data_IF_706710933829
#
_entry.id   IF_706710933829
#
_cell.length_a   1.000
_cell.length_b   1.000
_cell.length_c   1.000
_cell.angle_alpha   90.00
_cell.angle_beta   90.00
_cell.angle_gamma   90.00
#
_symmetry.space_group_name_H-M   'P 1'
#
loop_
_entity.id
_entity.type
_entity.pdbx_description
1 polymer ?
#
# COMPACT_ATOMS: atom_id res chain seq x y z
N UNK A 1 -7.26 -7.66 -3.68
CA UNK A 1 -6.62 -6.62 -3.20
C UNK A 1 -5.56 -6.85 -2.64
N UNK A 2 -4.44 -7.91 -2.62
CA UNK A 2 -3.07 -8.08 -2.20
C UNK A 2 -2.52 -8.42 -3.51
N UNK A 3 -1.01 -8.48 -3.67
CA UNK A 3 -0.21 -9.06 -4.61
C UNK A 3 -0.23 -10.58 -4.67
N UNK A 4 -0.67 -11.36 -5.58
CA UNK A 4 -0.38 -12.35 -5.67
C UNK A 4 0.78 -12.92 -5.72
N UNK A 5 1.10 -13.97 -4.87
CA UNK A 5 2.60 -14.63 -4.88
C UNK A 5 2.51 -15.93 -5.92
N UNK A 6 3.42 -15.88 -7.10
CA UNK A 6 3.70 -16.54 -8.08
C UNK A 6 4.22 -18.28 -6.99
N UNK A 7 4.73 -18.67 -6.16
CA UNK A 7 4.64 -19.57 -5.48
C UNK A 7 3.26 -20.42 -5.32
N UNK A 8 2.36 -19.58 -4.86
CA UNK A 8 0.88 -20.27 -4.51
C UNK A 8 0.41 -20.35 -6.38
N UNK A 9 0.12 -19.08 -7.22
CA UNK A 9 -0.43 -19.54 -8.44
C UNK A 9 0.37 -20.13 -8.71
N UNK A 10 1.43 -20.67 -9.02
CA UNK A 10 1.60 -21.70 -9.68
C UNK A 10 1.78 -23.27 -9.42
N UNK A 11 1.44 -23.28 -7.52
CA UNK A 11 0.70 -24.17 -7.31
C UNK A 11 -0.63 -24.90 -7.79
N UNK A 12 -1.73 -23.68 -7.86
CA UNK A 12 -3.10 -23.31 -7.97
C UNK A 12 -3.21 -24.06 -9.60
N UNK A 13 -2.09 -23.68 -10.74
CA UNK A 13 -2.08 -24.25 -12.16
C UNK A 13 -1.61 -25.02 -12.09
N UNK A 14 -0.88 -26.19 -11.60
CA UNK A 14 -0.61 -27.65 -11.77
C UNK A 14 -1.57 -28.16 -11.52
N UNK A 15 -2.13 -27.98 -10.54
CA UNK A 15 -3.63 -28.81 -10.13
C UNK A 15 -4.53 -28.39 -10.82
N UNK A 16 -5.02 -27.41 -11.27
CA UNK A 16 -6.20 -27.31 -11.99
C UNK A 16 -5.32 -26.43 -13.52
N UNK A 17 -5.58 -27.17 -14.59
CA UNK A 17 -4.47 -26.82 -15.23
C UNK A 17 -5.68 -26.18 -16.86
N UNK A 18 -7.07 -26.39 -16.89
CA UNK A 18 -8.13 -26.36 -17.54
C UNK A 18 -8.85 -25.00 -16.83
N UNK A 19 -8.09 -24.33 -15.60
CA UNK A 19 -8.41 -23.20 -15.31
C UNK A 19 -8.01 -21.88 -15.61
N UNK A 20 -8.45 -20.74 -15.90
CA UNK A 20 -8.25 -19.69 -15.87
C UNK A 20 -7.68 -18.57 -15.01
N UNK A 21 -6.51 -18.19 -14.46
CA UNK A 21 -6.28 -17.33 -13.90
C UNK A 21 -5.91 -15.35 -14.17
N UNK A 22 -6.37 -14.96 -13.77
CA UNK A 22 -6.68 -13.92 -13.85
C UNK A 22 -6.10 -13.03 -12.93
N UNK A 23 -5.08 -12.20 -13.03
CA UNK A 23 -4.58 -11.28 -11.24
C UNK A 23 -5.30 -9.84 -11.75
N UNK A 24 -6.49 -9.51 -11.15
CA UNK A 24 -6.91 -7.87 -10.68
C UNK A 24 -6.54 -7.16 -10.27
N UNK A 25 -6.67 -5.96 -10.43
CA UNK A 25 -5.67 -4.83 -9.62
C UNK A 25 -6.84 -3.43 -9.67
N UNK A 26 -7.25 -3.09 -8.47
CA UNK A 26 -7.88 -1.68 -8.54
C UNK A 26 -8.27 -1.36 -6.93
N UNK A 27 -8.49 -0.08 -6.62
CA UNK A 27 -8.62 0.58 -4.96
C UNK A 27 -10.33 0.67 -5.19
N UNK A 28 -10.69 0.86 -3.67
CA UNK A 28 -12.20 0.94 -4.00
C UNK A 28 -12.69 2.25 -4.57
N UNK A 29 -11.89 3.42 -4.54
CA UNK A 29 -11.90 4.34 -5.12
C UNK A 29 -12.65 4.45 -6.78
N UNK A 30 -12.44 3.02 -7.19
CA UNK A 30 -12.67 3.61 -8.68
C UNK A 30 -13.22 2.19 -8.90
N UNK A 31 -14.53 1.57 -8.05
CA UNK A 31 -15.16 0.55 -7.80
C UNK A 31 -14.50 -0.84 -8.08
N UNK A 32 -13.44 -1.01 -7.03
CA UNK A 32 -12.70 -1.94 -7.17
C UNK A 32 -11.62 -2.51 -8.50
N UNK A 33 -11.30 -2.93 -9.25
CA UNK A 33 -11.33 -3.14 -10.40
C UNK A 33 -11.05 -1.96 -11.85
N UNK A 34 -10.09 -1.78 -11.98
CA UNK A 34 -9.58 -0.55 -13.41
C UNK A 34 -8.32 -2.07 -14.12
N UNK A 35 -8.05 -2.39 -13.98
CA UNK A 35 -6.78 -3.57 -14.84
C UNK A 35 -6.52 -4.75 -14.40
N UNK A 36 -6.80 -5.55 -15.67
CA UNK A 36 -6.57 -7.06 -15.22
C UNK A 36 -5.74 -7.72 -16.44
N UNK A 37 -4.78 -8.74 -15.72
CA UNK A 37 -4.19 -9.74 -16.51
C UNK A 37 -4.22 -11.44 -16.81
N UNK A 38 -4.98 -11.75 -17.42
CA UNK A 38 -4.87 -13.48 -17.79
C UNK A 38 -3.02 -13.80 -17.71
N UNK A 39 -2.78 -14.94 -16.95
CA UNK A 39 -1.51 -15.13 -16.48
C UNK A 39 -2.04 -16.72 -17.67
N UNK A 40 -0.95 -15.86 -19.14
CA UNK A 40 -0.76 -16.95 -20.27
C UNK A 40 0.82 -17.44 -20.51
N UNK A 41 1.08 -17.22 -19.58
CA UNK A 41 2.67 -17.55 -19.42
C UNK A 41 3.28 -18.30 -18.06
N UNK A 42 4.09 -18.88 -17.97
CA UNK A 42 4.74 -19.81 -16.14
C UNK A 42 5.85 -18.22 -16.10
N UNK A 43 5.61 -18.22 -14.50
CA UNK A 43 6.00 -17.17 -13.99
C UNK A 43 7.10 -17.77 -12.95
N UNK A 44 8.14 -17.62 -12.77
CA UNK A 44 9.24 -18.02 -11.28
C UNK A 44 8.83 -17.68 -10.37
N UNK A 45 8.82 -18.20 -8.78
CA UNK A 45 7.80 -17.97 -7.65
C UNK A 45 8.53 -16.73 -6.92
N UNK A 46 9.58 -15.82 -7.30
CA UNK A 46 9.68 -14.56 -6.98
C UNK A 46 9.79 -13.95 -7.76
N UNK A 47 9.17 -14.04 -9.10
CA UNK A 47 8.74 -12.88 -9.93
C UNK A 47 7.17 -12.39 -10.10
N UNK A 48 7.52 -10.86 -10.35
CA UNK A 48 6.58 -9.97 -10.38
C UNK A 48 5.06 -10.38 -10.97
N UNK A 49 3.76 -10.61 -10.85
CA UNK A 49 2.74 -10.59 -11.68
C UNK A 49 2.50 -9.58 -12.19
N UNK A 50 2.18 -9.14 -13.58
CA UNK A 50 1.74 -7.79 -14.04
C UNK A 50 0.16 -7.13 -13.55
N UNK A 51 0.44 -6.42 -13.26
CA UNK A 51 -1.59 -5.98 -13.27
C UNK A 51 -2.31 -5.51 -14.44
N UNK A 52 -1.42 -5.68 -15.59
CA UNK A 52 -1.50 -5.63 -17.17
C UNK A 52 -2.55 -4.77 -17.13
N UNK A 53 -3.32 -4.84 -18.01
CA UNK A 53 -3.94 -3.82 -18.80
C UNK A 53 -5.29 -3.22 -18.72
N UNK A 54 -5.79 -1.88 -18.83
CA UNK A 54 -6.94 -1.35 -18.52
C UNK A 54 -8.32 -1.90 -18.75
N UNK A 55 -9.46 -2.02 -17.59
CA UNK A 55 -10.32 -2.32 -18.43
C UNK A 55 -11.46 -1.07 -19.48
N UNK A 56 -12.04 -2.25 -20.14
CA UNK A 56 -13.14 -1.25 -21.04
C UNK A 56 -13.55 0.32 -20.54
N UNK A 57 -13.51 1.18 -21.14
CA UNK A 57 -14.16 2.55 -19.99
C UNK A 57 -12.88 2.67 -19.20
N UNK A 58 -11.64 2.35 -18.85
CA UNK A 58 -11.09 3.13 -17.99
C UNK A 58 -10.04 3.73 -18.68
N UNK A 59 -9.20 4.43 -18.66
CA UNK A 59 -7.74 5.06 -18.75
C UNK A 59 -7.13 5.12 -17.77
N UNK A 60 -5.62 4.38 -17.63
CA UNK A 60 -4.61 4.71 -16.75
C UNK A 60 -3.75 5.32 -17.01
N UNK A 61 -3.11 6.20 -16.59
CA UNK A 61 -2.04 7.45 -16.83
C UNK A 61 -0.99 7.14 -15.88
N UNK A 62 0.42 6.63 -16.38
CA UNK A 62 1.46 6.90 -14.93
C UNK A 62 1.90 8.71 -14.70
N UNK A 63 1.45 9.18 -14.20
CA UNK A 63 2.24 10.78 -13.38
C UNK A 63 2.88 10.41 -12.50
N UNK A 64 4.33 10.95 -12.92
CA UNK A 64 5.45 10.89 -12.12
C UNK A 64 6.06 9.70 -11.64
N UNK A 65 5.46 8.44 -12.19
CA UNK A 65 5.50 7.25 -11.85
C UNK A 65 4.04 6.49 -11.05
N UNK A 66 3.40 7.05 -10.22
CA UNK A 66 2.01 7.13 -9.62
C UNK A 66 0.92 6.28 -10.90
N UNK A 67 -0.14 5.55 -10.30
CA UNK A 67 -0.95 5.01 -11.17
C UNK A 67 -1.81 5.94 -11.09
N UNK A 68 -2.45 6.36 -11.98
CA UNK A 68 -3.70 7.05 -11.87
C UNK A 68 -4.82 7.06 -12.93
N UNK A 69 -5.88 6.94 -12.53
CA UNK A 69 -6.87 6.36 -12.86
C UNK A 69 -7.90 6.87 -13.45
N UNK A 70 -8.45 7.48 -14.85
CA UNK A 70 -9.38 8.03 -15.31
C UNK A 70 -10.78 6.72 -15.82
N UNK A 71 -12.27 7.37 -15.79
CA UNK A 71 -13.52 6.70 -16.72
C UNK A 71 -14.20 7.16 -15.80
N UNK A 72 -15.55 6.27 -16.33
CA UNK A 72 -16.75 5.92 -15.46
C UNK A 72 -16.76 5.06 -14.21
N UNK A 73 -15.65 4.24 -14.37
CA UNK A 73 -15.38 3.70 -12.79
C UNK A 73 -15.58 4.38 -11.44
N UNK A 74 -14.82 5.68 -12.13
CA UNK A 74 -14.27 6.59 -10.74
C UNK A 74 -15.42 6.62 -9.77
N UNK A 75 -15.23 6.72 -8.05
CA UNK A 75 -16.29 6.99 -7.49
C UNK A 75 -16.74 8.63 -7.07
N UNK A 76 -17.94 9.26 -6.44
CA UNK A 76 -17.69 10.62 -6.34
C UNK A 76 -17.11 11.23 -5.50
N UNK A 77 -16.09 10.28 -4.54
CA UNK A 77 -14.95 11.08 -3.17
C UNK A 77 -15.52 10.07 -2.50
N UNK A 78 -15.00 11.06 -1.28
CA UNK A 78 -15.21 10.54 0.29
C UNK A 78 -15.85 11.37 0.82
N UNK A 79 -16.95 10.49 1.44
CA UNK A 79 -18.05 10.89 1.97
C UNK A 79 -17.29 11.97 3.29
N UNK A 80 -18.21 13.34 3.03
CA UNK A 80 -17.85 14.28 3.99
C UNK A 80 -16.59 14.60 4.36
N UNK A 81 -15.80 14.41 3.08
CA UNK A 81 -14.17 15.25 3.29
C UNK A 81 -14.17 15.37 1.90
N UNK A 82 -14.26 16.84 1.64
CA UNK A 82 -14.15 17.69 0.56
C UNK A 82 -12.94 17.81 0.48
N UNK A 83 -12.07 17.98 0.82
CA UNK A 83 -10.59 18.13 0.95
C UNK A 83 -9.72 17.39 0.75
N UNK A 84 -9.85 15.93 1.34
CA UNK A 84 -9.93 14.66 1.03
C UNK A 84 -9.77 14.34 -0.82
N UNK A 85 -11.20 14.38 -0.68
CA UNK A 85 -11.80 14.07 -2.24
C UNK A 85 -10.76 15.02 -3.07
N UNK A 86 -11.00 16.42 -2.69
CA UNK A 86 -10.28 17.06 -3.80
C UNK A 86 -8.86 17.10 -4.20
N UNK A 87 -7.74 16.69 -2.89
CA UNK A 87 -6.76 16.41 -3.51
C UNK A 87 -6.54 14.67 -3.70
N UNK A 88 -7.05 13.80 -3.80
CA UNK A 88 -7.13 12.76 -4.51
C UNK A 88 -8.00 12.52 -5.73
N UNK A 89 -8.82 13.75 -6.62
CA UNK A 89 -9.73 13.29 -7.44
C UNK A 89 -9.51 14.54 -7.97
N UNK A 90 -8.37 14.35 -8.95
CA UNK A 90 -8.14 15.39 -9.46
C UNK A 90 -8.57 16.13 -10.83
N UNK A 91 -8.24 17.02 -11.66
CA UNK A 91 -8.48 16.98 -13.15
C UNK A 91 -7.16 16.14 -13.94
N UNK A 92 -7.41 15.28 -14.59
CA UNK A 92 -6.22 15.08 -15.77
C UNK A 92 -5.24 16.32 -16.20
N UNK A 93 -4.07 15.57 -16.58
CA UNK A 93 -3.33 16.80 -16.56
C UNK A 93 -3.26 16.93 -18.89
N UNK A 94 -3.50 15.68 -19.55
CA UNK A 94 -3.54 16.13 -20.75
C UNK A 94 -5.56 16.43 -21.33
N UNK A 95 -6.40 17.10 -20.37
CA UNK A 95 -7.81 17.23 -20.66
C UNK A 95 -7.60 17.87 -21.53
N UNK A 96 -7.75 18.01 -22.51
CA UNK A 96 -7.89 19.33 -23.68
C UNK A 96 -9.01 19.92 -23.64
N UNK A 97 -9.41 20.40 -22.98
CA UNK A 97 -10.76 20.94 -23.17
C UNK A 97 -11.80 20.43 -22.44
N UNK A 98 -12.18 19.68 -22.10
CA UNK A 98 -13.06 18.65 -22.07
C UNK A 98 -12.61 18.40 -20.14
N UNK A 99 -14.13 18.53 -19.19
CA UNK A 99 -13.23 18.13 -17.72
C UNK A 99 -13.17 16.61 -17.89
N UNK A 100 -12.02 16.19 -17.24
CA UNK A 100 -11.79 14.64 -16.84
C UNK A 100 -11.07 14.30 -15.66
N UNK A 101 -11.82 13.67 -14.82
CA UNK A 101 -11.67 13.81 -13.49
C UNK A 101 -10.48 12.29 -13.81
N UNK A 102 -9.75 12.39 -13.01
CA UNK A 102 -8.71 11.31 -12.39
C UNK A 102 -8.21 11.03 -10.95
N UNK A 103 -8.48 9.92 -10.53
CA UNK A 103 -8.17 9.68 -9.23
C UNK A 103 -6.47 9.16 -9.14
N UNK A 104 -5.35 9.49 -8.16
CA UNK A 104 -4.62 9.49 -7.77
C UNK A 104 -4.38 8.15 -6.65
N UNK A 105 -3.94 7.18 -7.45
CA UNK A 105 -4.39 5.66 -6.39
C UNK A 105 -2.90 5.96 -5.27
N UNK A 106 -1.99 6.55 -5.23
CA UNK A 106 -0.82 6.22 -4.59
C UNK A 106 -0.15 5.49 -4.88
N UNK A 107 -0.45 4.72 -5.65
CA UNK A 107 0.50 3.39 -6.19
C UNK A 107 1.37 3.41 -7.36
N UNK A 108 2.66 2.93 -6.85
CA UNK A 108 3.90 3.54 -8.11
C UNK A 108 3.34 2.02 -9.39
N UNK A 109 3.80 2.40 -10.24
CA UNK A 109 3.74 1.58 -11.82
C UNK A 109 4.70 1.89 -12.56
N UNK A 110 4.97 0.89 -13.26
CA UNK A 110 5.69 1.40 -14.90
C UNK A 110 5.37 -0.10 -15.57
N UNK A 111 5.28 0.33 -17.27
CA UNK A 111 5.11 -0.75 -18.22
C UNK A 111 6.35 -1.39 -18.12
N UNK A 112 6.43 -2.72 -18.25
CA UNK A 112 7.24 -3.53 -19.09
C UNK A 112 7.57 -3.44 -20.50
N UNK A 113 8.45 -4.58 -20.56
CA UNK A 113 8.63 -4.34 -22.68
C UNK A 113 7.50 -4.72 -23.44
N UNK A 114 6.62 -5.70 -22.77
CA UNK A 114 5.87 -6.30 -23.49
C UNK A 114 3.98 -5.09 -23.08
N UNK A 115 4.41 -4.07 -22.82
CA UNK A 115 3.70 -3.06 -22.35
C UNK A 115 2.02 -3.30 -21.33
N UNK A 116 2.79 -4.34 -21.02
CA UNK A 116 2.11 -4.71 -19.02
C UNK A 116 2.34 -4.20 -18.30
N UNK A 117 1.26 -3.57 -17.43
CA UNK A 117 1.32 -2.72 -16.69
C UNK A 117 2.07 -3.35 -14.98
N UNK A 118 3.06 -2.75 -14.44
CA UNK A 118 3.35 -3.70 -13.61
C UNK A 118 3.45 -2.84 -12.45
N UNK A 119 3.15 -3.47 -11.17
CA UNK A 119 2.96 -2.70 -9.82
C UNK A 119 4.11 -2.68 -8.94
N UNK A 120 4.58 -1.39 -8.66
CA UNK A 120 6.07 -0.74 -8.16
C UNK A 120 5.97 -1.10 -6.61
N UNK A 121 4.80 -0.74 -6.09
CA UNK A 121 4.59 -0.83 -4.39
C UNK A 121 3.90 0.83 -4.11
N UNK A 122 4.52 1.23 -3.00
CA UNK A 122 3.02 2.64 -2.59
C UNK A 122 4.30 3.61 -2.66
N UNK A 123 3.61 4.89 -2.99
CA UNK A 123 4.18 6.01 -2.94
C UNK A 123 4.44 6.63 -1.13
N UNK A 124 3.42 5.85 -0.71
CA UNK A 124 2.81 6.38 1.16
C UNK A 124 3.48 5.27 1.94
N UNK A 125 2.78 5.29 2.99
CA UNK A 125 3.37 4.38 4.20
C UNK A 125 1.45 3.71 4.06
N UNK A 126 0.54 3.24 3.22
CA UNK A 126 -0.20 2.73 3.19
C UNK A 126 0.08 1.53 2.76
N UNK A 127 -0.42 0.20 3.81
CA UNK A 127 -0.28 -1.13 3.76
C UNK A 127 -1.69 -2.07 2.98
N UNK A 128 -1.42 -2.79 2.55
CA UNK A 128 -2.62 -4.41 2.83
C UNK A 128 -1.59 -5.21 3.65
N UNK A 129 -2.49 -5.43 4.67
CA UNK A 129 -2.58 -6.87 5.16
C UNK A 129 -3.54 -7.70 5.68
N UNK A 130 -3.41 -8.93 5.26
CA UNK A 130 -4.71 -9.70 5.78
C UNK A 130 -6.64 -9.06 4.76
N UNK A 131 -6.32 -8.44 3.92
CA UNK A 131 -6.94 -7.71 3.15
C UNK A 131 -7.70 -6.71 3.79
N UNK A 132 -6.96 -5.86 4.54
CA UNK A 132 -7.18 -4.63 5.32
C UNK A 132 -6.25 -3.54 4.51
N UNK A 133 -6.92 -2.53 4.47
CA UNK A 133 -6.34 -1.54 3.97
C UNK A 133 -5.83 -0.80 5.02
N UNK A 134 -4.41 -0.50 5.59
CA UNK A 134 -3.95 -0.26 6.42
C UNK A 134 -2.89 1.31 6.54
N UNK A 135 -3.22 2.33 6.91
CA UNK A 135 -1.94 3.45 7.22
C UNK A 135 -1.43 3.39 8.23
N UNK A 136 -0.05 3.07 8.11
CA UNK A 136 0.54 2.88 9.01
C UNK A 136 0.94 4.46 9.80
N UNK A 137 0.50 5.48 9.11
CA UNK A 137 0.83 6.65 10.35
C UNK A 137 -0.52 6.36 10.84
N UNK A 138 -1.70 6.51 10.88
CA UNK A 138 -2.92 6.07 12.10
C UNK A 138 -2.04 5.22 13.33
N UNK A 139 -1.33 4.28 12.77
CA UNK A 139 -0.54 3.64 14.00
C UNK A 139 0.29 4.47 14.77
N UNK A 140 1.02 5.37 13.72
CA UNK A 140 1.67 5.77 14.15
C UNK A 140 1.54 6.92 15.30
N UNK A 141 0.08 7.92 15.10
CA UNK A 141 -0.61 8.34 15.41
C UNK A 141 -0.56 7.90 17.20
N UNK A 142 -1.64 6.71 17.47
CA UNK A 142 -2.11 6.28 18.02
C UNK A 142 -0.84 5.77 18.98
N UNK A 143 0.31 5.10 18.70
CA UNK A 143 2.04 4.86 19.23
C UNK A 143 1.99 6.75 20.09
N UNK A 144 2.26 7.66 19.15
CA UNK A 144 2.54 8.80 19.72
C UNK A 144 1.77 9.50 20.80
N UNK A 145 -0.20 9.09 20.48
CA UNK A 145 -0.61 9.38 21.75
C UNK A 145 -0.18 8.23 23.36
N UNK A 146 0.44 8.00 22.88
CA UNK A 146 0.86 7.16 24.67
C UNK A 146 1.58 7.29 25.27
N UNK A 147 1.02 7.94 26.42
CA UNK A 147 1.92 8.91 27.32
C UNK A 147 3.68 8.30 27.69
N UNK A 148 3.60 7.04 27.63
CA UNK A 148 5.26 6.60 28.02
C UNK A 148 5.60 6.76 26.95
N UNK A 149 5.30 6.89 25.10
CA UNK A 149 6.44 7.18 24.34
C UNK A 149 6.86 8.67 23.69
N UNK A 150 8.06 8.84 23.91
CA UNK A 150 8.59 10.14 23.18
C UNK A 150 8.24 10.12 21.78
N UNK A 151 8.79 8.90 20.61
CA UNK A 151 8.65 9.00 19.56
C UNK A 151 8.71 7.91 19.51
N UNK A 152 7.80 7.38 18.08
CA UNK A 152 7.36 6.34 17.66
C UNK A 152 7.36 6.45 15.70
N UNK A 153 7.74 5.17 15.29
CA UNK A 153 7.70 5.07 14.12
C UNK A 153 7.03 3.28 13.78
N UNK A 154 6.71 3.10 12.15
CA UNK A 154 6.08 2.15 11.89
C UNK A 154 6.69 1.48 10.77
N UNK A 155 6.98 0.32 10.37
CA UNK A 155 7.62 -0.19 9.10
C UNK A 155 6.72 -1.48 8.73
N UNK A 156 5.97 -2.11 7.98
CA UNK A 156 5.82 -2.94 7.09
C UNK A 156 6.86 -3.74 6.23
N UNK A 157 6.73 -5.00 7.41
CA UNK A 157 8.17 -5.95 6.04
C UNK A 157 6.69 -7.15 5.52
N UNK A 158 6.93 -6.94 4.26
CA UNK A 158 6.34 -7.85 3.36
C UNK A 158 6.49 -9.14 3.11
N UNK A 159 7.35 -9.50 3.38
CA UNK A 159 7.66 -11.18 3.40
C UNK A 159 7.03 -11.39 4.06
N UNK A 160 6.97 -11.26 6.18
CA UNK A 160 6.44 -11.88 7.08
C UNK A 160 5.24 -11.67 7.34
N UNK A 161 4.78 -10.51 6.44
CA UNK A 161 3.38 -9.75 6.56
C UNK A 161 3.16 -9.01 7.93
N UNK A 162 4.45 -8.71 8.20
CA UNK A 162 4.21 -7.93 9.69
C UNK A 162 4.38 -6.43 9.97
N UNK A 163 3.56 -5.48 10.75
CA UNK A 163 3.87 -4.86 11.38
C UNK A 163 5.01 -4.97 12.32
N UNK A 164 5.90 -3.76 12.06
CA UNK A 164 6.78 -4.02 13.22
C UNK A 164 6.96 -2.08 13.75
N UNK A 165 6.79 -1.74 15.17
CA UNK A 165 6.89 -1.18 15.61
C UNK A 165 8.06 -0.35 16.27
N UNK A 166 8.64 0.65 16.26
CA UNK A 166 9.78 1.16 16.90
C UNK A 166 9.31 2.31 17.44
N UNK A 167 9.73 1.71 19.09
CA UNK A 167 9.07 3.17 20.11
C UNK A 167 10.37 3.66 20.69
N UNK A 168 10.34 4.86 21.39
CA UNK A 168 11.11 5.62 22.13
C UNK A 168 10.77 6.10 23.75
N UNK A 169 10.94 5.85 24.83
CA UNK A 169 10.50 6.45 25.87
C UNK A 169 10.41 5.83 27.19
N UNK A 170 9.87 4.97 27.83
CA UNK A 170 9.59 3.67 28.82
C UNK A 170 10.09 2.91 28.15
N UNK A 171 10.45 1.76 28.69
CA UNK A 171 10.99 0.52 28.35
C UNK A 171 9.61 -0.27 28.70
N UNK A 172 8.20 -0.67 28.19
CA UNK A 172 7.27 -1.13 29.00
C UNK A 172 6.00 -1.33 27.34
N UNK A 173 6.43 -2.56 27.19
CA UNK A 173 6.46 -3.02 25.75
C UNK A 173 4.84 -3.69 26.02
N UNK A 174 4.41 -4.31 27.56
CA UNK A 174 3.09 -4.69 27.91
C UNK A 174 2.30 -3.66 28.30
N UNK A 175 2.86 -2.51 28.34
CA UNK A 175 1.82 -0.96 28.93
C UNK A 175 1.53 -0.71 27.53
N UNK A 176 2.50 -0.78 26.20
CA UNK A 176 2.07 0.17 25.09
C UNK A 176 1.48 -0.55 24.24
N UNK A 177 1.37 -2.08 24.52
CA UNK A 177 0.00 -3.34 23.75
C UNK A 177 -1.33 -2.55 24.40
N UNK A 178 -1.60 -2.68 25.48
CA UNK A 178 -2.38 -2.53 26.10
C UNK A 178 -3.19 -1.22 25.78
N UNK A 179 -2.28 0.11 25.60
CA UNK A 179 -2.89 1.00 25.46
C UNK A 179 -3.30 1.07 23.70
N UNK A 180 -2.59 0.90 22.88
CA UNK A 180 -2.71 0.27 21.32
C UNK A 180 -4.22 -0.68 21.28
N UNK A 181 -4.30 -1.47 22.06
CA UNK A 181 -5.56 -2.52 22.06
C UNK A 181 -6.81 -1.95 22.10
N UNK A 182 -7.17 -0.82 23.33
CA UNK A 182 -7.62 0.60 23.60
C UNK A 182 -8.01 1.54 22.30
N UNK A 183 -7.01 1.65 21.45
CA UNK A 183 -7.76 2.21 20.29
C UNK A 183 -7.52 2.06 19.03
N UNK A 184 -7.38 1.23 18.67
CA UNK A 184 -6.69 0.30 17.70
C UNK A 184 -7.17 -1.14 17.53
N UNK A 185 -8.02 -0.69 16.00
CA UNK A 185 -8.49 -1.93 15.51
C UNK A 185 -7.16 -3.51 15.31
N UNK A 186 -7.95 -4.95 15.94
CA UNK A 186 -7.43 -6.10 16.26
C UNK A 186 -6.02 -6.20 15.29
N UNK A 187 -6.49 -5.80 13.43
CA UNK A 187 -5.93 -6.08 12.18
C UNK A 187 -4.84 -4.84 12.22
N UNK A 188 -4.96 -4.05 12.99
CA UNK A 188 -3.95 -2.47 12.77
C UNK A 188 -2.74 -2.76 14.31
N UNK A 189 -2.82 -3.37 14.92
CA UNK A 189 -1.58 -3.69 16.11
C UNK A 189 -0.70 -4.60 15.46
N UNK A 190 0.89 -3.63 15.80
CA UNK A 190 1.85 -4.01 15.40
C UNK A 190 2.26 -5.51 16.14
N UNK A 191 2.95 -5.95 15.09
CA UNK A 191 3.20 -7.25 15.75
C UNK A 191 4.29 -7.77 16.45
N UNK A 192 5.24 -6.68 15.87
CA UNK A 192 6.45 -6.81 16.42
C UNK A 192 6.77 -5.77 17.01
N UNK A 193 7.72 -5.23 18.29
CA UNK A 193 8.19 -3.81 18.64
C UNK A 193 9.48 -3.85 19.13
N UNK A 194 9.87 -3.26 19.05
CA UNK A 194 11.56 -2.39 19.78
C UNK A 194 11.83 -1.33 20.11
N UNK A 195 12.13 -1.44 21.30
CA UNK A 195 12.44 -0.11 22.22
C UNK A 195 13.80 0.22 21.47
N UNK A 196 13.81 1.52 21.69
CA UNK A 196 15.10 2.04 20.94
C UNK A 196 15.36 3.17 22.22
N UNK A 197 16.52 3.44 23.00
CA UNK A 197 16.83 4.63 23.22
C UNK A 197 16.72 5.32 22.84
N UNK A 198 17.08 5.53 21.33
CA UNK A 198 17.03 7.08 20.72
C UNK A 198 16.87 6.67 19.38
N UNK A 199 16.17 7.47 18.18
CA UNK A 199 15.80 7.03 16.71
C UNK A 199 17.09 7.96 16.10
N UNK A 200 17.92 6.79 15.24
CA UNK A 200 18.47 7.95 14.02
C UNK A 200 17.44 9.25 13.65
N UNK A 201 18.61 10.31 13.43
CA UNK A 201 17.82 11.30 12.95
C UNK A 201 18.51 12.12 11.69
N UNK A 202 17.56 12.71 10.77
CA UNK A 202 18.26 13.27 9.67
C UNK A 202 18.76 14.75 10.17
N UNK A 203 19.67 15.22 9.11
CA UNK A 203 19.89 16.54 9.42
C UNK A 203 18.91 17.62 9.63
N UNK A 204 17.54 17.33 9.74
CA UNK A 204 16.41 18.29 9.79
C UNK A 204 15.69 17.70 11.07
N UNK A 205 16.34 16.82 11.93
CA UNK A 205 15.50 16.67 13.21
C UNK A 205 14.70 15.40 13.10
N UNK A 206 13.79 15.08 11.64
CA UNK A 206 13.52 13.85 11.67
C UNK A 206 13.77 12.75 12.08
N UNK A 207 12.95 11.39 12.13
CA UNK A 207 13.61 10.27 12.42
C UNK A 207 14.28 9.63 10.68
N UNK A 208 15.12 9.07 10.80
CA UNK A 208 15.77 8.65 9.39
C UNK A 208 15.62 7.08 9.78
N UNK A 209 14.24 6.82 8.80
CA UNK A 209 13.61 5.93 8.69
C UNK A 209 14.66 4.73 7.69
N UNK A 210 15.06 5.65 6.98
CA UNK A 210 15.89 4.28 5.84
C UNK A 210 17.30 3.82 6.88
N UNK A 211 17.81 4.76 7.79
CA UNK A 211 18.86 4.22 8.60
C UNK A 211 18.34 3.28 9.42
N UNK A 212 17.36 3.26 10.02
CA UNK A 212 16.23 2.47 11.01
C UNK A 212 16.48 1.24 10.53
N UNK A 213 15.92 1.30 9.30
CA UNK A 213 15.70 0.26 8.34
C UNK A 213 16.48 -0.84 8.01
N UNK A 214 17.85 -0.26 8.35
CA UNK A 214 19.30 -0.59 7.59
C UNK A 214 19.85 -1.67 9.13
N UNK A 215 19.82 -0.80 9.91
CA UNK A 215 19.93 -0.93 11.09
C UNK A 215 19.65 -2.45 12.05
N UNK A 216 18.08 -2.40 11.90
CA UNK A 216 16.82 -3.42 12.12
C UNK A 216 16.79 -4.56 11.34
N UNK A 217 17.82 -4.66 9.79
CA UNK A 217 17.52 -5.44 9.09
C UNK A 217 16.10 -6.25 8.46
N UNK A 218 15.26 -4.72 8.38
CA UNK A 218 13.89 -4.93 8.11
C UNK A 218 13.73 -4.60 6.56
#
# INVERSE_FOLDING_TARGET
GEVMPNRQLNIWRRSLPDADFVNMYGPTEITDVCSWYRVDRTFEDGEPLPIGFPCENTRITLVDGEICVSGTCLSAGYYNAPEKTAAAFVQHPDARGIPERMYKTGDLGAYNERGELMFLGRKDSQIKKQGYRIELGEIECAIKACQAVTQGCCFYQAATQQIVCCYSGEDDEKALRGELRRRLPKYMLPDVYYHLPQFPQTMNGKIDRVRLRQELGL
#
